data_IF_237312306541
#
_entry.id   IF_237312306541
#
_cell.length_a   1.000
_cell.length_b   1.000
_cell.length_c   1.000
_cell.angle_alpha   90.00
_cell.angle_beta   90.00
_cell.angle_gamma   90.00
#
_symmetry.space_group_name_H-M   'P 1'
#
loop_
_entity.id
_entity.type
_entity.pdbx_description
1 polymer ?
#
# COMPACT_ATOMS: atom_id res chain seq x y z
N UNK A 1 -18.36 13.07 8.08
CA UNK A 1 -17.86 12.97 6.01
C UNK A 1 -18.42 11.44 6.09
N UNK A 2 -18.84 11.67 4.76
CA UNK A 2 -19.43 9.90 4.22
C UNK A 2 -18.13 9.35 3.28
N UNK A 3 -18.07 8.24 3.36
CA UNK A 3 -17.08 7.58 2.17
C UNK A 3 -16.96 8.35 0.74
N UNK A 4 -18.53 8.31 0.42
CA UNK A 4 -18.97 8.89 -0.94
C UNK A 4 -18.46 10.55 -1.37
N UNK A 5 -18.98 11.23 -0.15
CA UNK A 5 -18.34 12.61 -0.33
C UNK A 5 -16.46 12.64 -0.17
N UNK A 6 -16.20 12.01 0.49
CA UNK A 6 -15.00 12.04 0.79
C UNK A 6 -14.27 11.74 -0.74
N UNK A 7 -14.77 10.51 -1.57
CA UNK A 7 -14.22 9.79 -2.34
C UNK A 7 -14.43 11.36 -3.92
N UNK A 8 -15.75 11.55 -3.78
CA UNK A 8 -15.84 13.10 -4.58
C UNK A 8 -14.69 13.92 -4.40
N UNK A 9 -14.52 14.37 -3.42
CA UNK A 9 -13.70 15.61 -2.82
C UNK A 9 -12.10 15.41 -3.55
N UNK A 10 -11.45 13.90 -3.35
CA UNK A 10 -10.30 13.32 -3.50
C UNK A 10 -10.52 13.31 -5.30
N UNK A 11 -11.48 12.79 -6.16
CA UNK A 11 -11.58 12.86 -7.24
C UNK A 11 -11.61 14.45 -7.85
N UNK A 12 -11.69 15.29 -7.04
CA UNK A 12 -11.46 17.15 -7.20
C UNK A 12 -10.40 17.62 -6.93
N UNK A 13 -9.64 16.86 -6.52
CA UNK A 13 -8.58 17.10 -5.96
C UNK A 13 -7.27 16.82 -6.94
N UNK A 14 -7.27 15.56 -7.28
CA UNK A 14 -6.54 14.63 -8.63
C UNK A 14 -7.44 13.67 -9.54
N UNK A 15 -8.02 14.31 -10.70
CA UNK A 15 -9.20 13.77 -11.34
C UNK A 15 -8.40 12.79 -12.10
N UNK A 16 -7.15 12.79 -12.19
CA UNK A 16 -6.52 11.31 -12.94
C UNK A 16 -6.30 10.21 -12.22
N UNK A 17 -6.97 9.80 -10.73
CA UNK A 17 -7.15 8.96 -10.15
C UNK A 17 -8.07 7.86 -10.38
N UNK A 18 -7.65 6.37 -10.54
CA UNK A 18 -8.73 5.65 -10.71
C UNK A 18 -9.68 5.46 -9.45
N UNK A 19 -10.60 4.79 -9.82
CA UNK A 19 -11.68 4.59 -9.10
C UNK A 19 -11.18 3.71 -7.79
N UNK A 20 -10.51 2.62 -8.31
CA UNK A 20 -9.96 2.00 -7.02
C UNK A 20 -8.55 2.66 -6.08
N UNK A 21 -7.74 3.79 -7.09
CA UNK A 21 -6.84 4.26 -6.07
C UNK A 21 -7.55 5.29 -5.55
N UNK A 22 -9.03 5.61 -5.53
CA UNK A 22 -9.84 6.50 -4.74
C UNK A 22 -10.42 5.98 -3.37
N UNK A 23 -10.68 4.91 -3.60
CA UNK A 23 -11.46 4.12 -2.83
C UNK A 23 -10.16 3.68 -1.74
N UNK A 24 -9.01 2.98 -1.88
CA UNK A 24 -7.87 2.87 -1.12
C UNK A 24 -7.63 3.64 -0.47
N UNK A 25 -7.34 5.01 -0.74
CA UNK A 25 -7.17 6.48 -0.50
C UNK A 25 -7.92 6.87 0.40
N UNK A 26 -9.30 6.63 0.49
CA UNK A 26 -10.11 6.80 1.01
C UNK A 26 -10.15 5.80 2.11
N UNK A 27 -9.83 4.65 2.44
CA UNK A 27 -9.74 3.82 2.92
C UNK A 27 -8.83 4.20 4.03
N UNK A 28 -7.30 4.33 3.94
CA UNK A 28 -6.31 4.83 4.39
C UNK A 28 -6.56 6.19 4.71
N UNK A 29 -7.20 7.13 4.46
CA UNK A 29 -7.11 8.25 5.23
C UNK A 29 -8.25 8.14 6.14
N UNK A 30 -9.63 7.63 5.51
CA UNK A 30 -10.42 7.03 6.92
C UNK A 30 -9.82 6.22 8.09
N UNK A 31 -8.66 5.46 7.56
CA UNK A 31 -8.11 4.81 8.69
C UNK A 31 -7.34 5.33 10.04
N UNK A 32 -6.42 6.83 8.82
CA UNK A 32 -6.15 7.33 9.76
C UNK A 32 -6.57 8.61 10.56
N UNK A 33 -7.98 8.58 10.89
CA UNK A 33 -8.69 9.91 11.65
C UNK A 33 -9.48 9.12 12.66
N UNK A 34 -9.40 10.00 13.42
CA UNK A 34 -10.58 9.40 14.62
C UNK A 34 -12.05 9.50 14.61
N UNK A 35 -12.29 10.46 13.68
CA UNK A 35 -13.22 11.17 13.90
C UNK A 35 -13.96 11.71 12.02
N UNK A 36 -14.53 11.27 11.17
CA UNK A 36 -14.65 11.45 9.77
C UNK A 36 -15.11 12.55 9.52
N UNK A 37 -15.57 13.66 10.74
CA UNK A 37 -16.43 14.96 10.78
C UNK A 37 -14.99 15.89 10.74
N UNK A 38 -13.82 15.77 10.84
CA UNK A 38 -12.54 16.29 10.93
C UNK A 38 -11.84 16.83 9.74
N UNK A 39 -12.31 15.66 8.79
CA UNK A 39 -12.00 15.26 7.28
C UNK A 39 -12.62 16.96 6.58
N UNK A 40 -13.82 17.66 6.98
CA UNK A 40 -14.57 18.47 6.29
C UNK A 40 -13.52 19.73 5.88
N UNK A 41 -12.19 19.49 7.14
CA UNK A 41 -11.55 21.11 6.87
C UNK A 41 -10.95 20.64 5.48
N UNK A 42 -10.29 21.49 4.77
CA UNK A 42 -9.73 20.87 3.44
C UNK A 42 -8.39 21.05 3.85
N UNK A 43 -7.40 21.87 4.37
CA UNK A 43 -6.19 21.22 4.65
C UNK A 43 -5.75 20.51 5.79
N UNK A 44 -7.05 19.70 6.55
CA UNK A 44 -7.02 18.29 7.05
C UNK A 44 -6.84 17.37 6.01
N UNK A 45 -7.68 17.28 5.13
CA UNK A 45 -8.02 16.46 4.07
C UNK A 45 -6.81 16.41 3.38
N UNK A 46 -6.26 17.83 2.82
CA UNK A 46 -4.78 17.35 2.09
C UNK A 46 -3.40 16.75 2.38
N UNK A 47 -3.33 17.29 4.12
CA UNK A 47 -2.27 17.20 4.76
C UNK A 47 -2.85 15.34 5.29
N UNK A 48 -3.97 14.88 5.63
CA UNK A 48 -4.13 13.37 5.43
C UNK A 48 -3.89 12.72 3.94
N UNK A 49 -4.29 13.48 2.97
CA UNK A 49 -4.11 12.57 1.54
C UNK A 49 -2.75 12.73 1.21
N UNK A 50 -1.99 13.48 1.51
CA UNK A 50 -0.86 13.41 1.20
C UNK A 50 0.41 12.03 1.39
N UNK A 51 -0.03 12.44 3.03
CA UNK A 51 0.50 11.15 4.04
C UNK A 51 0.14 10.18 3.81
N UNK A 52 -1.07 9.47 3.19
CA UNK A 52 -1.34 8.17 2.93
C UNK A 52 -0.69 8.03 1.52
N UNK A 53 -0.79 9.53 0.23
CA UNK A 53 -0.07 8.84 -0.69
C UNK A 53 0.74 8.93 -0.71
N UNK A 54 1.70 9.18 -0.07
CA UNK A 54 2.99 9.26 0.22
C UNK A 54 3.28 7.53 0.71
N UNK A 55 2.65 7.55 1.99
CA UNK A 55 2.10 5.42 2.68
C UNK A 55 2.65 4.82 1.61
N UNK A 56 1.65 4.95 0.77
CA UNK A 56 1.09 3.77 -0.45
C UNK A 56 2.04 3.79 -1.18
N UNK A 57 2.81 5.05 -1.65
CA UNK A 57 4.17 5.11 -2.73
C UNK A 57 5.24 4.12 -1.97
N UNK A 58 5.13 4.47 -0.94
CA UNK A 58 6.71 4.18 -0.07
C UNK A 58 6.75 2.83 -0.39
N UNK A 59 5.21 2.11 0.10
CA UNK A 59 4.83 0.86 0.37
C UNK A 59 5.34 0.15 -1.02
N UNK A 60 4.96 0.30 -2.46
CA UNK A 60 4.59 -0.24 -3.18
C UNK A 60 6.39 0.20 -3.98
N UNK A 61 7.23 1.03 -3.72
CA UNK A 61 8.50 1.08 -4.00
C UNK A 61 9.76 -0.03 -2.68
N UNK A 62 9.06 -0.01 -1.87
CA UNK A 62 9.54 -1.20 -1.30
C UNK A 62 9.25 -2.10 -1.57
N UNK A 63 7.88 -2.47 -2.24
CA UNK A 63 7.80 -3.97 -2.37
C UNK A 63 8.62 -4.32 -3.62
N UNK A 64 8.48 -3.53 -4.68
CA UNK A 64 9.64 -3.63 -5.69
C UNK A 64 11.14 -4.27 -5.72
N UNK A 65 11.71 -3.43 -4.97
CA UNK A 65 12.77 -3.28 -3.91
C UNK A 65 12.81 -4.83 -3.38
N UNK A 66 12.19 -5.44 -2.35
CA UNK A 66 12.47 -6.83 -1.96
C UNK A 66 12.32 -7.51 -3.22
N UNK A 67 11.41 -7.20 -3.87
CA UNK A 67 11.21 -8.40 -5.29
C UNK A 67 12.38 -8.35 -5.96
N UNK A 68 13.14 -7.34 -6.23
CA UNK A 68 14.48 -7.61 -7.34
C UNK A 68 15.56 -8.42 -5.91
N UNK A 69 15.71 -8.05 -4.76
CA UNK A 69 16.53 -8.31 -4.08
C UNK A 69 16.35 -9.83 -4.02
N UNK A 70 15.11 -10.56 -4.07
CA UNK A 70 14.64 -11.97 -4.05
C UNK A 70 14.92 -12.46 -5.21
N UNK A 71 14.73 -12.18 -6.29
CA UNK A 71 15.04 -12.55 -7.60
C UNK A 71 16.64 -12.57 -8.02
N UNK A 72 17.12 -11.93 -7.47
CA UNK A 72 18.84 -11.69 -7.44
C UNK A 72 19.13 -13.08 -6.57
N UNK A 73 18.90 -12.77 -6.02
CA UNK A 73 19.22 -13.98 -4.47
C UNK A 73 18.80 -15.17 -4.72
N UNK A 74 17.73 -15.63 -5.74
CA UNK A 74 17.41 -17.36 -6.94
C UNK A 74 18.43 -17.06 -7.57
N UNK A 75 18.90 -16.17 -8.05
CA UNK A 75 19.46 -16.11 -9.19
C UNK A 75 20.95 -16.27 -9.11
N UNK A 76 21.70 -15.95 -7.87
CA UNK A 76 22.63 -16.45 -7.45
C UNK A 76 23.38 -17.82 -7.02
N UNK A 77 23.26 -18.75 -8.07
CA UNK A 77 23.66 -20.13 -8.08
C UNK A 77 23.33 -21.05 -6.84
N UNK A 78 23.84 -22.08 -6.58
CA UNK A 78 23.61 -23.06 -5.45
C UNK A 78 23.81 -22.33 -4.27
N UNK A 79 23.10 -21.29 -3.85
CA UNK A 79 23.45 -21.30 -1.96
C UNK A 79 22.64 -22.37 -1.12
N UNK A 80 23.55 -22.98 -0.50
CA UNK A 80 22.95 -23.82 0.15
C UNK A 80 22.09 -23.50 1.43
N UNK A 81 20.88 -22.96 1.98
CA UNK A 81 20.04 -22.16 2.29
C UNK A 81 19.51 -23.71 3.21
N UNK A 82 19.57 -24.23 4.24
CA UNK A 82 18.81 -24.73 4.95
C UNK A 82 17.48 -24.90 4.70
N UNK A 83 16.86 -25.53 4.52
CA UNK A 83 15.22 -25.79 3.78
C UNK A 83 14.18 -25.00 5.03
N UNK A 84 14.75 -24.68 6.09
CA UNK A 84 13.73 -23.98 7.60
C UNK A 84 13.92 -22.68 7.10
N UNK A 85 15.38 -22.22 6.60
CA UNK A 85 15.45 -20.46 6.25
C UNK A 85 14.94 -20.49 5.15
N UNK A 86 14.57 -20.93 4.14
CA UNK A 86 14.33 -20.32 2.95
C UNK A 86 12.53 -20.39 3.35
N UNK A 87 12.28 -21.62 3.91
CA UNK A 87 10.54 -21.28 4.43
C UNK A 87 10.41 -20.87 5.63
N UNK A 88 11.56 -19.51 6.49
CA UNK A 88 10.93 -18.63 7.12
C UNK A 88 11.11 -17.59 6.10
N UNK A 89 12.15 -17.11 5.01
CA UNK A 89 12.19 -15.96 4.51
C UNK A 89 10.85 -15.85 3.65
N UNK A 90 10.32 -17.25 3.08
CA UNK A 90 9.16 -17.08 2.07
C UNK A 90 7.98 -16.80 2.59
N UNK A 91 8.32 -17.17 3.86
CA UNK A 91 6.68 -17.09 4.84
C UNK A 91 6.83 -15.66 5.62
N UNK A 92 7.95 -15.10 6.01
CA UNK A 92 7.99 -13.50 6.68
C UNK A 92 7.32 -12.53 5.05
N UNK A 93 8.16 -12.85 4.10
CA UNK A 93 7.77 -12.06 2.61
C UNK A 93 5.97 -12.56 2.23
N UNK A 94 5.90 -13.49 2.21
CA UNK A 94 4.29 -13.16 2.20
C UNK A 94 3.14 -13.05 3.03
N UNK A 95 3.74 -13.42 4.06
CA UNK A 95 2.68 -11.81 5.12
C UNK A 95 2.85 -10.35 4.89
N UNK A 96 4.31 -10.42 4.42
CA UNK A 96 4.05 -9.10 3.95
C UNK A 96 3.69 -8.26 3.39
N UNK A 97 3.22 -9.02 1.90
CA UNK A 97 2.90 -8.55 0.86
C UNK A 97 1.14 -8.87 0.89
N UNK A 98 1.18 -9.90 1.82
CA UNK A 98 -0.83 -9.90 2.17
C UNK A 98 -1.31 -8.28 2.31
N UNK A 99 -0.47 -7.54 3.48
CA UNK A 99 -0.83 -6.64 3.74
C UNK A 99 -1.08 -5.48 2.43
N UNK A 100 0.18 -5.22 1.67
CA UNK A 100 -0.27 -4.68 0.81
C UNK A 100 -0.88 -4.91 -0.45
N UNK A 101 -0.93 -6.23 -1.02
CA UNK A 101 -2.37 -6.64 -1.78
C UNK A 101 -3.80 -6.29 -1.55
N UNK A 102 -3.82 -6.06 -0.22
CA UNK A 102 -5.27 -5.03 0.01
C UNK A 102 -4.86 -3.88 -0.46
N UNK A 103 -3.76 -3.16 -0.79
CA UNK A 103 -3.96 -1.83 -0.96
C UNK A 103 -3.43 -1.32 -2.28
N UNK A 104 -2.58 -1.92 -2.94
CA UNK A 104 -2.61 -1.73 -4.04
C UNK A 104 -2.47 -2.81 -5.40
N UNK A 105 -3.83 -3.75 -4.84
CA UNK A 105 -4.49 -4.77 -6.35
C UNK A 105 -3.29 -5.71 -7.03
N UNK A 106 -1.92 -5.10 -6.48
CA UNK A 106 -1.06 -6.24 -7.16
C UNK A 106 -0.58 -7.63 -6.39
N UNK A 107 -0.98 -8.81 -6.95
CA UNK A 107 -0.81 -10.07 -6.56
C UNK A 107 0.21 -10.49 -6.08
N UNK A 108 0.55 -10.65 -4.58
CA UNK A 108 1.39 -11.71 -4.06
C UNK A 108 2.19 -12.66 -4.78
N UNK A 109 2.83 -13.08 -5.30
CA UNK A 109 3.28 -14.34 -6.00
C UNK A 109 2.83 -15.60 -5.27
N UNK A 110 1.90 -16.39 -6.55
CA UNK A 110 1.62 -17.42 -6.24
C UNK A 110 2.91 -18.57 -6.32
#
# INVERSE_FOLDING_TARGET
MTCHELAKRLLALQPELTPQSVAQLALLILNGVSDADELADDQTLLRHWHSASFRLQAAADQHAAMTDELEQLAGDGPVKFEPDQIWTLLRAIKVQSQLLELYTDEPAMV
#
